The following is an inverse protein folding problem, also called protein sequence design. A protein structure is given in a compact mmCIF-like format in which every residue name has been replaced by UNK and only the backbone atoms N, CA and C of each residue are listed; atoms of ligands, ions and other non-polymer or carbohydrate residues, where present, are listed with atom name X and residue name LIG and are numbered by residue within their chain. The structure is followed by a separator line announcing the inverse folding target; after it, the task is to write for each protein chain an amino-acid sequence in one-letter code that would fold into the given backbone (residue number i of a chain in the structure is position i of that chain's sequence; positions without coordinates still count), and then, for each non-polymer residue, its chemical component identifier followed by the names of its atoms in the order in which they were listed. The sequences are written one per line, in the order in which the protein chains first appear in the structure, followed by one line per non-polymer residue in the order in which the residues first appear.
data_IF_578591245547
#
_entry.id   IF_578591245547
#
_cell.length_a   1.000
_cell.length_b   1.000
_cell.length_c   1.000
_cell.angle_alpha   90.00
_cell.angle_beta   90.00
_cell.angle_gamma   90.00
#
_symmetry.space_group_name_H-M   'P 1'
#
loop_
_entity.id
_entity.type
_entity.pdbx_description
1 polymer ?
#
# COMPACT_ATOMS: atom_id res chain seq x y z
N UNK A 1 -48.21 -73.25 -42.81
CA UNK A 1 -47.68 -71.42 -43.16
C UNK A 1 -47.59 -70.96 -42.29
N UNK A 2 -48.42 -70.87 -40.91
CA UNK A 2 -48.79 -70.32 -39.71
C UNK A 2 -47.63 -69.86 -39.05
N UNK A 3 -46.57 -71.39 -38.71
CA UNK A 3 -44.83 -71.51 -38.43
C UNK A 3 -43.94 -70.13 -38.62
N UNK A 4 -44.10 -69.62 -40.17
CA UNK A 4 -43.49 -69.11 -40.60
C UNK A 4 -43.47 -67.54 -40.48
N UNK A 5 -45.21 -67.44 -40.52
CA UNK A 5 -45.09 -66.07 -39.81
C UNK A 5 -45.48 -65.53 -38.49
N UNK A 6 -45.50 -66.45 -37.49
CA UNK A 6 -45.23 -66.24 -36.11
C UNK A 6 -43.32 -65.79 -35.61
N UNK A 7 -43.12 -66.72 -36.49
CA UNK A 7 -41.37 -66.45 -36.19
C UNK A 7 -40.95 -65.10 -36.57
N UNK A 8 -41.61 -64.27 -37.66
CA UNK A 8 -41.39 -63.36 -38.30
C UNK A 8 -42.18 -62.51 -37.37
N UNK A 9 -43.28 -62.76 -37.01
CA UNK A 9 -43.54 -61.48 -35.47
C UNK A 9 -42.67 -61.69 -34.10
N UNK A 10 -42.76 -62.88 -34.09
CA UNK A 10 -41.42 -62.96 -32.99
C UNK A 10 -39.88 -61.93 -33.15
N UNK A 11 -39.71 -61.99 -34.44
CA UNK A 11 -38.40 -61.39 -35.07
C UNK A 11 -38.44 -59.88 -34.43
N UNK A 12 -39.50 -59.26 -35.44
CA UNK A 12 -39.70 -58.08 -35.21
C UNK A 12 -40.24 -57.41 -34.04
N UNK A 13 -40.41 -57.91 -32.90
CA UNK A 13 -40.78 -57.86 -31.52
C UNK A 13 -39.22 -57.92 -30.62
N UNK A 14 -38.95 -58.67 -31.37
CA UNK A 14 -37.34 -58.89 -30.58
C UNK A 14 -35.99 -57.28 -31.11
N UNK A 15 -36.34 -57.54 -32.23
CA UNK A 15 -35.82 -56.50 -33.42
C UNK A 15 -36.18 -54.53 -32.38
N UNK A 16 -37.90 -54.94 -31.94
CA UNK A 16 -38.27 -53.93 -32.08
C UNK A 16 -37.55 -53.47 -29.98
N UNK A 17 -37.86 -54.55 -29.51
CA UNK A 17 -37.34 -54.35 -27.93
C UNK A 17 -35.26 -54.09 -28.21
N UNK A 18 -34.86 -54.45 -28.96
CA UNK A 18 -33.61 -54.34 -29.18
C UNK A 18 -33.10 -52.85 -29.54
N UNK A 19 -33.89 -52.42 -30.51
CA UNK A 19 -33.99 -50.61 -30.44
C UNK A 19 -34.52 -49.99 -29.50
N UNK A 20 -35.44 -50.23 -28.44
CA UNK A 20 -35.91 -49.68 -27.14
C UNK A 20 -34.70 -49.77 -26.39
N UNK A 21 -34.48 -50.40 -26.02
CA UNK A 21 -33.54 -50.76 -24.94
C UNK A 21 -31.93 -50.14 -25.46
N UNK A 22 -31.52 -50.06 -26.71
CA UNK A 22 -30.59 -49.40 -27.03
C UNK A 22 -30.72 -47.95 -27.23
N UNK A 23 -31.57 -47.67 -27.26
CA UNK A 23 -32.42 -46.01 -26.86
C UNK A 23 -32.10 -45.68 -25.62
N UNK A 24 -32.80 -46.74 -24.86
CA UNK A 24 -33.26 -46.33 -23.23
C UNK A 24 -31.28 -46.57 -22.70
N UNK A 25 -30.45 -47.19 -23.11
CA UNK A 25 -29.23 -47.13 -22.56
C UNK A 25 -28.18 -46.27 -23.24
N UNK A 26 -28.65 -45.16 -24.44
CA UNK A 26 -27.99 -44.17 -25.05
C UNK A 26 -29.20 -42.70 -23.99
N UNK A 27 -30.25 -42.92 -23.49
CA UNK A 27 -31.15 -41.79 -22.89
C UNK A 27 -30.17 -41.79 -21.27
N UNK A 28 -29.94 -43.59 -20.52
CA UNK A 28 -29.45 -43.59 -19.48
C UNK A 28 -27.80 -43.35 -19.67
N UNK A 29 -27.59 -43.06 -20.67
CA UNK A 29 -25.74 -42.30 -20.82
C UNK A 29 -25.84 -40.94 -20.69
N UNK A 30 -26.90 -40.54 -21.18
CA UNK A 30 -27.06 -38.64 -21.48
C UNK A 30 -27.30 -38.37 -19.90
N UNK A 31 -28.03 -39.04 -19.09
CA UNK A 31 -28.49 -38.67 -18.05
C UNK A 31 -27.06 -38.51 -16.64
N UNK A 32 -26.18 -39.97 -17.16
CA UNK A 32 -25.21 -40.25 -16.11
C UNK A 32 -24.04 -38.74 -16.52
N UNK A 33 -24.34 -38.52 -17.75
CA UNK A 33 -23.54 -37.68 -18.12
C UNK A 33 -23.84 -35.89 -17.38
N UNK A 34 -24.86 -35.84 -17.72
CA UNK A 34 -25.81 -34.49 -16.82
C UNK A 34 -25.35 -34.45 -15.64
N UNK A 35 -25.70 -35.42 -14.92
CA UNK A 35 -25.85 -36.01 -13.47
C UNK A 35 -23.83 -35.57 -12.80
N UNK A 36 -23.24 -35.66 -13.81
CA UNK A 36 -21.49 -35.99 -13.20
C UNK A 36 -21.37 -34.44 -14.05
N UNK A 37 -22.13 -33.76 -14.40
CA UNK A 37 -21.57 -32.22 -14.92
C UNK A 37 -22.39 -31.36 -14.18
N UNK A 38 -23.17 -31.38 -13.62
CA UNK A 38 -24.01 -30.68 -12.44
C UNK A 38 -23.62 -30.91 -11.27
N UNK A 39 -22.73 -31.94 -10.99
CA UNK A 39 -21.67 -32.08 -9.70
C UNK A 39 -21.12 -31.71 -9.48
N UNK A 40 -20.13 -31.31 -11.17
CA UNK A 40 -18.89 -30.60 -11.44
C UNK A 40 -18.88 -28.96 -11.03
N UNK A 41 -20.29 -28.49 -11.67
CA UNK A 41 -20.80 -27.42 -11.72
C UNK A 41 -21.14 -26.86 -9.53
N UNK A 42 -21.85 -27.79 -8.91
CA UNK A 42 -21.66 -27.79 -7.80
C UNK A 42 -20.46 -27.86 -6.89
N UNK A 43 -19.27 -28.76 -7.45
CA UNK A 43 -18.01 -28.86 -7.11
C UNK A 43 -17.48 -27.25 -7.36
N UNK A 44 -17.70 -26.92 -8.46
CA UNK A 44 -16.83 -25.57 -8.85
C UNK A 44 -17.21 -24.37 -8.23
N UNK A 45 -18.91 -24.31 -8.04
CA UNK A 45 -19.32 -23.15 -7.19
C UNK A 45 -18.80 -23.04 -5.66
N UNK A 46 -19.08 -24.43 -5.26
CA UNK A 46 -18.60 -24.38 -3.79
C UNK A 46 -17.12 -23.80 -3.30
N UNK A 47 -15.94 -24.29 -4.33
CA UNK A 47 -14.63 -23.81 -4.64
C UNK A 47 -14.70 -22.24 -4.35
N UNK A 48 -15.59 -21.57 -5.69
CA UNK A 48 -15.16 -20.11 -5.68
C UNK A 48 -15.67 -19.72 -4.05
N UNK A 49 -16.91 -20.26 -3.65
CA UNK A 49 -17.63 -19.52 -2.46
C UNK A 49 -16.28 -19.65 -1.26
N UNK A 50 -15.28 -21.11 -1.44
CA UNK A 50 -14.48 -20.80 -0.39
C UNK A 50 -13.14 -19.96 -0.54
N UNK A 51 -13.10 -19.86 -2.00
CA UNK A 51 -11.77 -18.78 -2.28
C UNK A 51 -12.29 -17.70 -1.98
N UNK A 52 -13.60 -17.06 -2.26
CA UNK A 52 -14.35 -15.95 -1.82
C UNK A 52 -13.81 -15.80 -0.39
N UNK A 53 -14.05 -16.18 0.64
CA UNK A 53 -14.34 -16.65 1.95
C UNK A 53 -12.44 -16.19 2.38
N UNK A 54 -11.66 -17.32 1.82
CA UNK A 54 -10.43 -17.10 2.11
C UNK A 54 -9.90 -15.90 1.73
N UNK A 55 -10.18 -15.16 0.39
CA UNK A 55 -9.42 -13.71 -0.04
C UNK A 55 -9.95 -13.10 1.07
N UNK A 56 -11.27 -12.64 1.87
CA UNK A 56 -11.78 -11.76 2.59
C UNK A 56 -10.87 -12.19 4.06
N UNK A 57 -10.48 -13.21 4.24
CA UNK A 57 -9.65 -13.14 5.45
C UNK A 57 -8.51 -12.86 5.39
N UNK A 58 -8.14 -13.02 3.88
CA UNK A 58 -6.23 -12.92 3.65
C UNK A 58 -6.62 -11.18 3.82
N UNK A 59 -7.31 -10.55 3.24
CA UNK A 59 -7.01 -9.44 2.82
C UNK A 59 -7.34 -8.64 4.04
N UNK A 60 -7.90 -8.95 4.75
CA UNK A 60 -8.17 -8.46 6.90
C UNK A 60 -6.94 -8.69 7.44
N UNK A 61 -6.45 -9.81 7.39
CA UNK A 61 -4.95 -10.33 7.77
C UNK A 61 -3.53 -9.45 7.41
N UNK A 62 -3.74 -8.95 5.89
CA UNK A 62 -2.94 -8.35 5.29
C UNK A 62 -3.14 -6.70 5.66
N UNK A 63 -4.33 -5.81 5.87
CA UNK A 63 -4.37 -4.86 6.43
C UNK A 63 -4.12 -5.15 7.55
N UNK A 64 -4.30 -5.51 8.32
CA UNK A 64 -3.52 -5.43 9.52
C UNK A 64 -2.07 -5.27 9.93
N UNK A 65 -1.52 -6.42 9.43
CA UNK A 65 0.00 -6.57 9.33
C UNK A 65 0.35 -5.65 8.54
N UNK A 66 0.14 -5.19 7.00
CA UNK A 66 0.75 -3.71 7.09
C UNK A 66 0.43 -2.65 7.60
N UNK A 67 -0.45 -2.15 8.82
CA UNK A 67 -0.80 -1.36 9.03
C UNK A 67 -0.02 -1.31 10.79
N UNK A 68 0.17 -2.43 11.56
CA UNK A 68 0.88 -2.58 12.48
C UNK A 68 2.51 -1.85 11.93
N UNK A 69 2.89 -2.59 10.70
CA UNK A 69 3.98 -2.12 10.14
C UNK A 69 4.23 -0.97 9.78
N UNK A 70 3.33 -0.14 9.51
CA UNK A 70 3.63 1.32 9.33
C UNK A 70 3.18 2.22 10.44
N UNK A 71 2.41 1.64 11.36
CA UNK A 71 2.47 2.49 12.89
C UNK A 71 3.78 2.37 13.79
N UNK A 72 4.34 1.31 13.34
CA UNK A 72 6.01 1.23 14.14
C UNK A 72 6.80 1.71 13.18
N UNK A 73 6.90 1.95 11.85
CA UNK A 73 7.41 2.93 11.10
C UNK A 73 7.55 4.51 11.36
N UNK A 74 6.09 4.52 11.52
CA UNK A 74 6.10 6.06 11.93
C UNK A 74 5.89 6.54 13.55
N UNK A 75 5.92 5.53 14.05
CA UNK A 75 6.49 5.55 15.70
C UNK A 75 7.89 6.35 15.81
N UNK A 76 8.64 5.29 15.06
CA UNK A 76 9.93 5.73 14.80
C UNK A 76 10.56 7.01 14.35
N UNK A 77 10.10 6.90 13.29
CA UNK A 77 10.54 8.43 12.54
C UNK A 77 9.86 9.57 13.28
N UNK A 78 8.96 9.45 13.86
CA UNK A 78 8.13 10.72 14.50
C UNK A 78 9.06 10.96 16.10
N UNK A 79 9.40 9.76 16.55
CA UNK A 79 10.32 10.26 17.78
C UNK A 79 11.69 10.20 17.60
N UNK A 80 12.13 9.73 16.61
CA UNK A 80 13.62 10.42 15.36
C UNK A 80 13.62 11.78 15.33
N UNK A 81 12.49 12.19 15.04
CA UNK A 81 12.24 14.00 14.45
C UNK A 81 11.80 15.00 15.81
N UNK A 82 11.53 14.27 17.06
CA UNK A 82 10.81 14.93 17.80
C UNK A 82 11.86 15.62 18.97
N UNK A 83 12.48 14.82 19.00
CA UNK A 83 13.80 15.47 19.80
C UNK A 83 13.77 16.01 21.75
N UNK A 84 13.89 14.99 22.67
CA UNK A 84 13.48 15.06 23.80
C UNK A 84 11.93 15.65 24.49
N UNK A 85 10.76 15.02 23.91
CA UNK A 85 9.94 15.62 24.13
C UNK A 85 9.37 13.79 24.74
N UNK A 86 8.67 13.80 26.12
CA UNK A 86 8.32 12.48 26.31
C UNK A 86 6.65 12.61 26.17
N UNK A 87 5.94 13.54 25.80
CA UNK A 87 4.40 14.00 25.66
C UNK A 87 3.88 12.14 24.39
N UNK A 88 4.66 12.02 23.53
CA UNK A 88 4.56 10.66 22.43
C UNK A 88 5.52 9.55 22.72
N UNK A 89 4.88 8.41 22.80
CA UNK A 89 5.64 7.33 22.95
C UNK A 89 5.31 6.39 21.80
N UNK A 90 4.20 6.25 21.19
CA UNK A 90 2.91 5.06 20.14
C UNK A 90 2.44 6.12 19.39
N UNK A 91 2.44 6.05 17.97
CA UNK A 91 1.31 5.96 17.06
C UNK A 91 0.40 4.93 16.44
N UNK A 92 -1.11 5.13 16.88
CA UNK A 92 -1.40 3.97 16.02
C UNK A 92 -2.61 4.28 15.35
N UNK A 93 -2.74 3.63 14.09
CA UNK A 93 -3.60 3.99 13.28
C UNK A 93 -4.90 3.05 13.20
N UNK A 94 -6.37 3.78 13.33
CA UNK A 94 -7.28 3.22 13.48
C UNK A 94 -7.33 2.31 11.58
N UNK A 95 -7.79 0.88 12.09
CA UNK A 95 -8.40 -0.16 10.97
C UNK A 95 -9.33 0.38 9.75
N UNK A 96 -9.95 1.49 10.61
CA UNK A 96 -11.06 1.05 9.77
C UNK A 96 -11.11 2.65 9.30
N UNK A 97 -11.04 3.50 10.05
CA UNK A 97 -10.93 5.12 9.76
C UNK A 97 -9.97 5.38 9.21
N UNK A 98 -8.06 4.60 9.41
CA UNK A 98 -7.08 4.99 9.53
C UNK A 98 -6.90 6.49 9.87
N UNK A 99 -7.20 6.85 10.89
CA UNK A 99 -7.51 8.04 12.07
C UNK A 99 -6.17 7.28 12.86
N UNK A 100 -5.45 8.39 12.92
CA UNK A 100 -3.92 8.44 14.20
C UNK A 100 -4.81 8.91 14.94
N UNK A 101 -4.37 8.47 15.94
CA UNK A 101 -4.14 8.20 17.85
C UNK A 101 -3.04 8.24 18.07
N UNK A 102 -2.56 9.29 18.96
CA UNK A 102 -0.86 8.77 20.12
C UNK A 102 -1.31 8.72 21.29
N UNK A 103 -0.20 8.06 21.91
CA UNK A 103 -0.11 7.14 23.40
C UNK A 103 0.98 7.73 23.68
N UNK A 104 1.30 8.47 25.42
CA UNK A 104 2.27 8.43 25.89
C UNK A 104 2.97 7.16 26.69
N UNK A 105 3.47 6.97 27.54
CA UNK A 105 4.50 5.81 28.11
C UNK A 105 3.47 5.31 29.23
N UNK A 106 2.53 6.08 29.71
CA UNK A 106 1.72 5.63 30.52
C UNK A 106 0.55 4.53 29.50
N UNK A 107 0.78 4.54 27.91
CA UNK A 107 -0.80 4.20 27.47
C UNK A 107 -2.00 4.85 27.39
N UNK A 108 -1.72 6.63 28.02
CA UNK A 108 -2.80 7.31 28.21
C UNK A 108 -2.78 8.03 26.27
N UNK A 109 -4.21 7.84 26.00
CA UNK A 109 -4.29 9.00 24.70
C UNK A 109 -3.95 10.56 24.89
N UNK A 110 -3.13 10.96 24.03
CA UNK A 110 -2.13 12.20 23.61
C UNK A 110 -3.42 13.31 22.91
N UNK A 111 -4.51 13.75 23.24
CA UNK A 111 -4.89 14.80 22.63
C UNK A 111 -4.03 15.91 21.78
N UNK A 112 -4.61 15.07 20.21
CA UNK A 112 -3.73 15.96 19.02
C UNK A 112 -3.78 17.86 19.69
N UNK A 113 -4.83 18.28 20.14
CA UNK A 113 -4.76 19.73 20.62
C UNK A 113 -3.83 20.03 21.65
N UNK A 114 -2.62 19.08 22.31
CA UNK A 114 -1.72 19.14 23.14
C UNK A 114 -0.47 19.69 21.74
N UNK A 115 -0.67 18.93 21.31
CA UNK A 115 0.56 18.86 20.10
C UNK A 115 0.80 20.69 19.22
N UNK A 116 1.82 21.26 19.55
CA UNK A 116 1.82 22.38 18.68
C UNK A 116 1.85 22.18 17.27
N UNK A 117 1.61 23.48 17.01
CA UNK A 117 1.85 23.32 15.01
C UNK A 117 3.22 22.91 14.18
N UNK A 118 4.09 22.71 15.18
CA UNK A 118 5.55 22.57 14.72
C UNK A 118 5.36 20.53 14.76
N UNK A 119 4.63 20.19 16.05
CA UNK A 119 4.62 18.61 16.15
C UNK A 119 3.87 18.18 15.08
N UNK A 120 3.09 18.89 14.70
CA UNK A 120 1.87 18.42 13.60
C UNK A 120 2.47 18.27 12.66
N UNK A 121 3.14 18.86 12.08
CA UNK A 121 4.03 19.01 10.77
C UNK A 121 5.15 18.15 11.25
N UNK A 122 5.77 17.90 12.12
CA UNK A 122 7.07 16.49 12.08
C UNK A 122 5.76 15.52 12.23
N UNK A 123 4.50 15.33 12.60
CA UNK A 123 4.49 13.77 12.61
C UNK A 123 3.60 13.67 10.93
N UNK A 124 3.19 14.76 10.16
CA UNK A 124 2.91 14.56 8.95
C UNK A 124 4.03 13.82 8.06
N UNK A 125 5.23 14.67 8.17
CA UNK A 125 6.57 14.32 7.80
C UNK A 125 6.88 12.71 8.32
N UNK A 126 6.35 12.49 9.67
CA UNK A 126 6.73 11.20 9.49
C UNK A 126 5.91 10.09 9.54
N UNK A 127 4.47 10.24 9.32
CA UNK A 127 3.67 9.68 8.04
C UNK A 127 4.13 9.28 6.82
N UNK A 128 4.61 10.37 6.24
CA UNK A 128 4.96 10.24 4.58
C UNK A 128 6.58 9.62 4.41
N UNK A 129 7.04 9.91 5.64
CA UNK A 129 8.39 8.88 6.03
C UNK A 129 8.42 7.31 6.02
N UNK A 130 7.45 7.34 6.80
CA UNK A 130 6.83 5.87 7.32
C UNK A 130 6.54 4.96 6.41
N UNK A 131 5.66 5.86 5.05
CA UNK A 131 4.86 5.16 4.43
C UNK A 131 6.04 5.04 2.80
N UNK A 132 7.08 5.67 3.01
CA UNK A 132 8.29 5.79 1.97
C UNK A 132 8.78 4.81 2.43
N UNK A 133 9.50 4.30 3.74
CA UNK A 133 9.90 3.19 4.24
C UNK A 133 9.39 1.74 4.35
N UNK A 134 7.57 1.40 4.48
CA UNK A 134 6.72 0.55 4.52
C UNK A 134 6.75 0.21 2.71
N UNK A 135 6.79 1.14 1.95
CA UNK A 135 6.61 0.71 0.32
C UNK A 135 8.00 -0.10 -0.24
N UNK A 136 9.10 -0.15 0.63
CA UNK A 136 10.16 -1.20 0.48
C UNK A 136 10.73 -0.60 -0.88
N UNK A 137 10.88 0.26 -1.64
CA UNK A 137 10.86 1.04 -2.83
C UNK A 137 12.11 1.83 -2.32
N UNK A 138 13.39 1.99 -3.28
CA UNK A 138 14.04 2.84 -3.30
C UNK A 138 13.30 4.06 -4.23
N UNK A 139 12.65 4.87 -3.95
CA UNK A 139 12.37 6.18 -5.37
C UNK A 139 13.21 7.19 -4.69
N UNK A 140 13.30 8.26 -4.95
CA UNK A 140 14.18 9.23 -4.92
C UNK A 140 13.02 9.97 -4.53
N UNK A 141 13.60 11.50 -3.38
CA UNK A 141 12.32 12.00 -2.44
C UNK A 141 12.63 13.45 -3.38
N UNK A 142 11.79 14.56 -4.30
CA UNK A 142 11.47 15.77 -4.09
C UNK A 142 10.99 16.17 -3.12
N UNK A 143 11.19 17.13 -2.01
CA UNK A 143 10.75 18.17 -1.17
C UNK A 143 10.95 19.48 -1.86
N UNK A 144 9.26 20.12 -1.85
CA UNK A 144 9.50 21.57 -2.42
C UNK A 144 9.46 22.53 -0.72
N UNK A 145 9.47 23.46 -0.60
CA UNK A 145 9.64 24.33 0.58
C UNK A 145 9.99 23.73 2.02
N UNK A 146 10.70 22.61 1.88
CA UNK A 146 11.35 21.97 3.31
C UNK A 146 10.94 22.09 4.95
N UNK A 147 11.34 23.67 5.06
CA UNK A 147 11.20 24.45 5.97
C UNK A 147 10.05 25.11 6.71
N UNK A 148 9.06 25.68 6.18
CA UNK A 148 7.71 26.09 5.99
C UNK A 148 7.47 25.90 7.82
N UNK A 149 7.08 27.11 8.22
CA UNK A 149 6.34 27.08 9.74
C UNK A 149 6.97 26.30 10.94
N UNK A 150 7.79 25.87 10.58
CA UNK A 150 8.38 25.28 11.95
C UNK A 150 9.65 26.64 12.43
N UNK A 151 9.40 26.09 14.03
CA UNK A 151 10.55 26.65 14.84
C UNK A 151 11.80 26.02 14.60
N UNK A 152 12.82 26.92 15.08
CA UNK A 152 14.62 26.74 14.84
C UNK A 152 14.41 25.41 15.34
N UNK A 153 13.96 24.57 16.21
CA UNK A 153 14.57 23.60 17.17
C UNK A 153 14.13 22.25 16.07
N UNK A 154 12.76 22.38 15.55
CA UNK A 154 12.36 21.62 14.73
C UNK A 154 12.63 22.10 13.35
N UNK A 155 13.23 22.65 13.07
CA UNK A 155 13.80 22.95 11.46
C UNK A 155 14.91 22.26 11.43
N UNK A 156 16.39 22.36 12.76
CA UNK A 156 17.68 21.63 12.83
C UNK A 156 17.21 20.09 12.99
N UNK A 157 16.35 19.62 13.40
CA UNK A 157 16.27 18.18 13.75
C UNK A 157 15.65 17.88 12.24
N UNK A 158 14.83 18.59 11.06
CA UNK A 158 14.53 18.30 9.75
C UNK A 158 16.19 17.82 9.26
N UNK A 159 17.42 19.03 9.41
CA UNK A 159 18.25 19.41 8.73
C UNK A 159 19.08 18.06 9.12
N UNK A 160 18.86 18.15 10.02
CA UNK A 160 20.23 16.87 10.40
C UNK A 160 19.47 15.08 10.06
N UNK A 161 18.53 15.14 10.63
CA UNK A 161 17.95 13.72 10.90
C UNK A 161 17.05 13.53 9.04
N UNK A 162 16.18 14.18 8.66
CA UNK A 162 15.33 13.96 7.86
C UNK A 162 16.11 13.98 6.69
N UNK A 163 16.53 15.19 6.16
CA UNK A 163 16.76 15.29 4.79
C UNK A 163 17.91 14.30 4.02
N UNK A 164 18.57 13.90 5.35
CA UNK A 164 19.43 12.87 5.02
C UNK A 164 19.47 11.23 4.31
N UNK A 165 18.33 11.31 4.99
CA UNK A 165 17.84 9.96 5.37
C UNK A 165 16.35 9.78 4.40
N UNK A 166 15.86 10.87 4.10
CA UNK A 166 14.50 10.72 3.91
C UNK A 166 14.60 9.51 2.13
N UNK A 167 15.41 9.59 1.75
CA UNK A 167 15.30 8.45 0.39
C UNK A 167 17.19 8.00 0.41
N UNK A 168 17.46 7.22 -0.57
CA UNK A 168 18.76 7.45 -1.25
C UNK A 168 18.89 8.65 -1.75
N UNK A 169 18.00 9.34 -2.52
CA UNK A 169 18.25 10.40 -3.48
C UNK A 169 17.49 11.44 -3.09
N UNK A 170 17.94 12.74 -2.62
CA UNK A 170 16.60 13.85 -1.94
C UNK A 170 17.20 14.66 -3.28
N UNK A 171 16.18 15.60 -3.63
CA UNK A 171 15.98 16.61 -4.36
C UNK A 171 15.54 18.14 -3.55
N UNK A 172 16.28 18.68 -2.83
CA UNK A 172 15.87 19.86 -1.69
C UNK A 172 15.25 20.95 -2.66
N UNK A 173 14.82 21.49 -2.71
CA UNK A 173 13.28 22.69 -3.78
C UNK A 173 13.62 23.64 -2.61
N UNK A 174 14.15 24.69 -2.24
CA UNK A 174 13.58 25.91 -1.28
C UNK A 174 14.57 27.23 -1.66
N UNK A 175 13.53 27.82 -1.10
CA UNK A 175 14.27 29.90 -0.72
C UNK A 175 15.49 29.99 0.35
N UNK A 176 15.98 31.07 0.08
CA UNK A 176 17.40 31.25 0.72
C UNK A 176 16.39 31.95 2.31
N UNK A 177 15.33 31.96 2.26
CA UNK A 177 14.33 31.83 3.67
C UNK A 177 13.98 30.58 4.15
N UNK A 178 13.81 29.72 3.66
CA UNK A 178 13.88 28.43 4.46
C UNK A 178 15.35 27.88 4.53
N UNK A 179 15.85 27.87 3.86
CA UNK A 179 17.34 27.26 3.89
C UNK A 179 18.31 28.30 3.98
N UNK A 180 19.32 28.51 4.92
CA UNK A 180 19.91 29.43 5.40
C UNK A 180 21.28 29.14 5.64
N UNK A 181 22.34 30.05 5.62
CA UNK A 181 23.54 29.67 5.77
C UNK A 181 24.00 28.42 6.77
N UNK A 182 23.12 28.74 7.81
CA UNK A 182 23.44 27.92 9.19
C UNK A 182 22.83 26.35 8.51
N UNK A 183 21.69 26.05 8.22
CA UNK A 183 21.12 24.77 7.58
C UNK A 183 22.54 24.40 6.68
N UNK A 184 22.48 24.99 5.75
CA UNK A 184 23.55 24.70 4.60
C UNK A 184 24.96 24.36 5.17
N UNK A 185 25.37 24.72 6.43
CA UNK A 185 26.49 24.59 6.90
C UNK A 185 26.73 23.07 7.32
N UNK A 186 25.38 22.61 7.91
CA UNK A 186 25.22 21.61 8.74
C UNK A 186 24.86 20.29 7.60
N UNK A 187 24.41 20.62 6.47
CA UNK A 187 23.97 19.76 5.39
C UNK A 187 25.23 19.34 4.90
N UNK A 188 26.34 20.59 4.73
CA UNK A 188 27.40 19.92 3.88
C UNK A 188 28.86 19.27 5.13
N UNK A 189 28.33 19.78 6.51
CA UNK A 189 29.26 19.07 7.79
C UNK A 189 28.70 17.65 7.86
N UNK A 190 27.66 17.51 7.95
CA UNK A 190 26.76 15.44 7.87
C UNK A 190 26.93 15.27 6.06
N UNK A 191 27.84 15.79 5.43
CA UNK A 191 27.87 14.89 4.09
C UNK A 191 26.87 14.54 3.49
N UNK A 192 25.35 15.34 3.79
CA UNK A 192 24.06 15.07 2.76
C UNK A 192 24.17 15.86 1.40
N UNK A 193 25.23 17.09 0.79
CA UNK A 193 25.02 17.54 -0.25
C UNK A 193 26.26 16.76 -0.76
N UNK A 194 25.58 16.32 -1.96
CA UNK A 194 26.14 16.09 -3.43
C UNK A 194 26.74 16.60 -4.59
N UNK A 195 25.59 18.04 -4.89
CA UNK A 195 25.27 19.03 -5.44
C UNK A 195 24.01 20.03 -5.14
N UNK A 196 25.03 21.35 -5.67
CA UNK A 196 24.08 22.30 -5.15
C UNK A 196 23.99 23.22 -6.19
N UNK A 197 22.85 24.06 -6.61
CA UNK A 197 22.54 24.79 -7.57
C UNK A 197 21.64 25.69 -6.98
N UNK A 198 22.33 27.48 -7.57
CA UNK A 198 21.51 28.70 -7.89
C UNK A 198 20.31 28.76 -8.81
N UNK A 199 19.24 29.03 -8.80
CA UNK A 199 18.66 29.66 -9.78
C UNK A 199 18.78 30.73 -9.75
N UNK A 200 19.04 31.61 -10.62
CA UNK A 200 19.04 33.14 -11.19
C UNK A 200 18.26 33.41 -12.21
N UNK A 201 17.28 33.84 -11.90
CA UNK A 201 16.25 34.66 -12.75
C UNK A 201 16.87 36.37 -13.08
N UNK A 202 16.66 35.92 -14.89
CA UNK A 202 17.38 37.18 -15.05
C UNK A 202 16.07 37.51 -16.03
N UNK A 203 15.82 39.11 -15.12
CA UNK A 203 14.83 40.06 -15.83
C UNK A 203 14.47 40.28 -17.45
N UNK A 204 16.24 40.33 -17.65
CA UNK A 204 15.90 41.14 -18.97
C UNK A 204 15.90 40.17 -19.91
N UNK A 205 16.07 38.88 -19.89
CA UNK A 205 16.26 38.17 -20.77
C UNK A 205 14.74 37.48 -20.57
N UNK A 206 14.40 37.33 -19.47
CA UNK A 206 13.18 36.33 -19.26
C UNK A 206 13.68 34.82 -19.08
N UNK A 207 14.90 34.75 -18.37
CA UNK A 207 15.41 32.92 -18.51
C UNK A 207 15.68 32.93 -17.24
N UNK A 208 15.76 31.86 -16.93
CA UNK A 208 16.33 30.90 -15.05
C UNK A 208 17.93 30.41 -15.77
N UNK A 209 19.05 31.01 -15.01
CA UNK A 209 20.57 30.75 -15.79
C UNK A 209 20.69 29.49 -14.55
N UNK A 210 21.18 28.60 -14.72
CA UNK A 210 21.59 27.75 -13.43
C UNK A 210 22.94 27.89 -13.13
N UNK A 211 23.40 27.69 -11.58
CA UNK A 211 24.51 28.83 -11.33
C UNK A 211 24.95 27.72 -10.44
N UNK A 212 26.61 26.76 -10.19
CA UNK A 212 26.82 25.95 -9.24
C UNK A 212 27.35 27.00 -7.98
N UNK A 213 26.70 25.95 -6.96
CA UNK A 213 26.13 26.96 -5.43
C UNK A 213 25.18 26.76 -4.99
N UNK A 214 25.06 27.28 -3.74
CA UNK A 214 23.50 27.58 -2.97
C UNK A 214 23.74 28.66 -2.97
N UNK A 215 24.21 29.36 -2.19
CA UNK A 215 24.01 31.19 -2.47
C UNK A 215 24.87 31.56 -3.40
N UNK A 216 23.89 33.11 -3.55
CA UNK A 216 24.63 33.76 -4.41
C UNK A 216 26.36 34.84 -4.41
#
# INVERSE_FOLDING_TARGET
MSLKADREHSQRLLDQAEQTLARTRQELMDYGKLAIDRKNDEHTLAAIAKVQDTLKVFKQKLKLRKLNQLETLVTECFLYLLHKSNLVHRVQIDTETFSLSLFDYEGQPVPKHRLSPGEKQLLAISLLWGLARASGRQLPVAIDTPLGRLDSSHRANLVDRYFPQASHQVLLLSTDTEIGKTEVKRLRENGAIAREYFLKYDRTKHQTQTKFGYFR
#
